data_IF_633397776673
#
_entry.id   IF_633397776673
#
_cell.length_a   1.000
_cell.length_b   1.000
_cell.length_c   1.000
_cell.angle_alpha   90.00
_cell.angle_beta   90.00
_cell.angle_gamma   90.00
#
_symmetry.space_group_name_H-M   'P 1'
#
loop_
_entity.id
_entity.type
_entity.pdbx_description
1 polymer ?
#
# COMPACT_ATOMS: atom_id res chain seq x y z
N UNK A 1 -30.00 6.00 -10.49
CA UNK A 1 -28.80 4.95 -10.18
C UNK A 1 -27.48 4.76 -11.52
N UNK A 2 -26.18 5.32 -10.73
CA UNK A 2 -25.08 5.10 -11.47
C UNK A 2 -24.94 3.98 -10.95
N UNK A 3 -24.60 2.88 -12.10
CA UNK A 3 -24.01 1.38 -12.43
C UNK A 3 -22.64 1.78 -11.65
N UNK A 4 -22.80 1.26 -10.32
CA UNK A 4 -20.96 0.86 -9.87
C UNK A 4 -20.13 0.03 -11.04
N UNK A 5 -19.63 0.90 -11.84
CA UNK A 5 -18.62 0.26 -12.76
C UNK A 5 -17.31 -0.47 -12.15
N UNK A 6 -17.13 -1.32 -12.24
CA UNK A 6 -16.24 -2.44 -11.31
C UNK A 6 -15.06 -2.34 -12.17
N UNK A 7 -14.34 -1.16 -12.03
CA UNK A 7 -12.92 -0.56 -12.32
C UNK A 7 -11.87 -1.72 -12.00
N UNK A 8 -11.65 -2.45 -13.03
CA UNK A 8 -10.29 -3.24 -13.18
C UNK A 8 -8.97 -2.69 -13.10
N UNK A 9 -8.16 -2.39 -12.51
CA UNK A 9 -6.48 -2.23 -12.46
C UNK A 9 -6.10 -2.79 -12.96
N UNK A 10 -4.62 -2.26 -13.74
CA UNK A 10 -3.89 -3.14 -14.09
C UNK A 10 -2.75 -3.01 -13.22
N UNK A 11 -1.71 -4.23 -12.84
CA UNK A 11 -1.07 -3.74 -12.46
C UNK A 11 -0.15 -2.54 -12.08
N UNK A 12 -0.03 -1.90 -13.18
CA UNK A 12 0.80 -0.75 -13.33
C UNK A 12 -0.07 0.47 -13.00
N UNK A 13 -1.38 0.54 -12.85
CA UNK A 13 -2.38 1.43 -12.20
C UNK A 13 -2.43 1.41 -10.92
N UNK A 14 -2.38 0.44 -10.49
CA UNK A 14 -2.10 -0.13 -9.15
C UNK A 14 -0.68 0.38 -8.52
N UNK A 15 0.69 0.19 -8.86
CA UNK A 15 1.62 0.57 -8.66
C UNK A 15 1.73 1.92 -8.70
N UNK A 16 1.43 2.15 -9.53
CA UNK A 16 1.32 4.08 -9.03
C UNK A 16 0.38 4.95 -8.51
N UNK A 17 -0.19 3.92 -8.17
CA UNK A 17 -1.59 5.17 -7.13
C UNK A 17 -0.92 4.37 -5.60
N UNK A 18 -0.62 3.21 -5.43
CA UNK A 18 0.35 2.66 -4.68
C UNK A 18 1.30 3.52 -3.72
N UNK A 19 2.45 4.12 -4.74
CA UNK A 19 3.64 5.03 -4.85
C UNK A 19 3.22 6.65 -4.43
N UNK A 20 2.05 6.82 -4.82
CA UNK A 20 1.60 7.81 -4.58
C UNK A 20 0.93 8.40 -3.66
N UNK A 21 0.02 6.93 -3.01
CA UNK A 21 -0.20 7.06 -1.36
C UNK A 21 0.99 7.08 -0.88
N UNK A 22 1.85 6.40 -0.69
CA UNK A 22 2.77 6.53 0.05
C UNK A 22 3.79 8.02 0.11
N UNK A 23 4.24 8.34 -0.93
CA UNK A 23 4.61 9.79 -1.37
C UNK A 23 3.63 10.96 -0.49
N UNK A 24 2.65 10.97 -0.58
CA UNK A 24 1.45 11.71 0.08
C UNK A 24 1.73 11.53 2.04
N UNK A 25 1.51 10.17 2.05
CA UNK A 25 1.76 9.87 3.30
C UNK A 25 3.28 10.49 3.88
N UNK A 26 4.04 10.43 3.45
CA UNK A 26 5.86 10.89 3.97
C UNK A 26 6.08 11.50 3.11
N UNK A 27 5.40 12.74 2.54
CA UNK A 27 5.62 14.17 2.44
C UNK A 27 6.49 15.24 3.38
N UNK A 28 6.22 15.03 4.03
CA UNK A 28 6.93 16.04 5.39
C UNK A 28 7.75 15.43 5.46
N UNK A 29 7.85 13.80 5.53
CA UNK A 29 9.01 13.29 6.53
C UNK A 29 10.78 13.59 6.19
N UNK A 30 11.27 14.01 6.56
CA UNK A 30 12.33 13.70 6.18
C UNK A 30 13.55 12.36 5.74
N UNK A 31 12.70 12.04 5.00
CA UNK A 31 13.45 10.77 4.00
C UNK A 31 14.84 10.59 3.61
N UNK A 32 15.71 9.85 3.71
CA UNK A 32 17.03 9.48 3.12
C UNK A 32 16.75 9.35 1.24
N UNK A 33 17.59 9.85 0.59
CA UNK A 33 17.71 10.12 -1.09
C UNK A 33 16.69 10.74 -1.81
N UNK A 34 15.86 11.77 -0.78
CA UNK A 34 15.06 12.59 -1.00
C UNK A 34 13.44 12.14 -1.14
N UNK A 35 13.36 11.21 -0.92
CA UNK A 35 12.10 10.39 -0.17
C UNK A 35 11.58 9.41 -1.42
N UNK A 36 12.28 9.23 -2.80
CA UNK A 36 12.03 8.24 -3.87
C UNK A 36 11.57 7.09 -3.70
N UNK A 37 10.69 6.70 -3.30
CA UNK A 37 9.66 5.40 -3.40
C UNK A 37 9.69 4.78 -4.74
N UNK A 38 9.93 3.58 -4.93
CA UNK A 38 9.95 2.56 -5.98
C UNK A 38 9.36 1.22 -5.54
N UNK A 39 8.98 -0.13 -6.04
CA UNK A 39 8.49 -1.46 -6.46
C UNK A 39 9.75 -1.75 -4.99
N UNK A 40 10.95 -1.64 -4.86
CA UNK A 40 11.68 -2.50 -3.88
C UNK A 40 11.84 -1.86 -2.61
N UNK A 41 11.22 -0.56 -2.29
CA UNK A 41 11.22 0.35 -0.72
C UNK A 41 10.54 -0.56 -0.11
N UNK A 42 11.16 -0.56 1.21
CA UNK A 42 10.89 -1.34 2.18
C UNK A 42 10.18 -0.19 3.20
N UNK A 43 8.85 -0.32 3.90
CA UNK A 43 8.23 0.53 4.95
C UNK A 43 8.80 0.67 5.87
N UNK A 44 9.53 -0.68 6.39
CA UNK A 44 9.42 -0.18 8.03
C UNK A 44 11.09 0.16 8.22
N UNK A 45 12.29 -0.16 7.10
CA UNK A 45 13.67 -0.21 6.97
C UNK A 45 13.66 1.53 6.47
N UNK A 46 13.08 1.28 4.98
CA UNK A 46 13.64 2.77 4.64
C UNK A 46 12.81 4.13 4.58
N UNK A 47 11.08 3.56 5.25
CA UNK A 47 10.60 4.43 5.12
C UNK A 47 10.03 4.85 6.55
N UNK A 48 10.71 4.17 7.60
CA UNK A 48 10.68 4.41 8.98
C UNK A 48 8.99 4.12 9.47
N UNK A 49 8.60 3.81 9.20
CA UNK A 49 7.04 3.36 8.70
C UNK A 49 6.93 2.39 10.93
N UNK A 50 5.91 3.33 11.37
CA UNK A 50 5.31 2.27 12.88
C UNK A 50 3.94 1.84 12.46
N UNK A 51 3.79 0.62 13.70
CA UNK A 51 2.54 0.22 13.09
C UNK A 51 1.05 1.08 13.04
N UNK A 52 1.32 2.43 13.58
CA UNK A 52 0.06 3.10 13.36
C UNK A 52 0.32 3.88 11.67
N UNK A 53 1.30 4.03 11.09
CA UNK A 53 1.50 4.23 9.66
C UNK A 53 0.56 2.72 8.73
N UNK A 54 1.31 1.71 9.31
CA UNK A 54 1.09 0.50 8.60
C UNK A 54 -0.87 0.81 8.52
N UNK A 55 -1.62 1.12 9.19
CA UNK A 55 -2.84 1.43 10.00
C UNK A 55 -3.57 2.38 8.77
N UNK A 56 -2.87 3.61 9.14
CA UNK A 56 -3.33 4.48 8.31
C UNK A 56 -2.79 4.46 6.37
N UNK A 57 -2.29 3.74 6.08
CA UNK A 57 -1.84 3.01 4.69
C UNK A 57 -2.72 2.14 3.74
N UNK A 58 -3.55 1.31 5.00
CA UNK A 58 -4.34 0.83 4.64
C UNK A 58 -5.94 1.46 4.37
N UNK A 59 -6.11 2.43 4.96
CA UNK A 59 -7.57 3.54 5.25
C UNK A 59 -6.80 4.28 4.05
N UNK A 60 -6.16 4.71 3.83
CA UNK A 60 -5.47 5.24 2.59
C UNK A 60 -5.72 4.69 1.38
N UNK A 61 -5.45 3.60 0.96
CA UNK A 61 -5.19 2.68 0.36
C UNK A 61 -6.81 2.45 -0.09
N UNK A 62 -7.63 1.92 0.66
CA UNK A 62 -9.01 0.94 0.67
C UNK A 62 -9.94 2.81 0.20
N UNK A 63 -9.62 3.99 0.84
CA UNK A 63 -10.26 4.98 0.03
C UNK A 63 -9.78 5.73 -1.56
N UNK A 64 -8.28 5.24 -1.43
CA UNK A 64 -8.03 5.33 -3.47
C UNK A 64 -8.71 4.32 -4.18
N UNK A 65 -8.48 3.36 -3.63
CA UNK A 65 -9.29 2.24 -4.60
C UNK A 65 -10.79 2.50 -4.42
N UNK A 66 -11.60 3.12 -3.59
CA UNK A 66 -12.73 3.43 -3.23
C UNK A 66 -13.74 1.34 -3.06
N UNK A 67 -12.49 0.86 -2.37
CA UNK A 67 -12.80 -0.67 -2.06
C UNK A 67 -12.21 -0.68 -0.40
N UNK A 68 -13.33 -1.23 0.43
CA UNK A 68 -13.67 -1.36 1.85
C UNK A 68 -13.41 -3.07 1.76
N UNK A 69 -12.98 -3.01 3.33
CA UNK A 69 -13.21 -4.70 3.79
C UNK A 69 -12.05 -5.37 2.48
N UNK A 70 -10.95 -4.65 2.36
CA UNK A 70 -9.63 -5.66 1.69
C UNK A 70 -9.25 -6.08 3.04
N UNK A 71 -8.63 -7.73 2.87
CA UNK A 71 -8.13 -8.72 3.81
C UNK A 71 -6.36 -8.20 3.92
N UNK A 72 -6.73 -7.09 4.32
CA UNK A 72 -5.15 -6.61 4.32
C UNK A 72 -4.43 -7.19 5.96
N UNK A 73 -5.11 -7.96 7.09
CA UNK A 73 -4.25 -8.97 7.56
C UNK A 73 -3.76 -9.72 6.78
N UNK A 74 -3.53 -10.41 5.38
CA UNK A 74 -2.80 -11.84 4.47
C UNK A 74 -1.82 -10.76 4.22
N UNK A 75 -1.68 -9.57 4.63
CA UNK A 75 0.00 -8.63 4.13
C UNK A 75 0.65 -8.53 5.20
N UNK A 76 0.35 -8.59 6.64
CA UNK A 76 0.68 -8.54 7.78
C UNK A 76 0.86 -9.75 8.85
N UNK A 77 0.14 -10.54 8.55
CA UNK A 77 0.43 -12.19 8.96
C UNK A 77 1.21 -12.99 8.22
N UNK A 78 2.40 -13.75 8.38
CA UNK A 78 3.22 -14.48 7.66
C UNK A 78 3.25 -16.04 8.17
N UNK A 79 2.07 -17.17 8.24
CA UNK A 79 2.67 -18.47 9.20
C UNK A 79 2.02 -18.00 10.22
N UNK A 80 1.50 -17.36 10.68
CA UNK A 80 1.32 -16.82 12.36
C UNK A 80 1.12 -16.23 13.08
N UNK A 81 2.88 -15.49 12.18
CA UNK A 81 3.14 -14.47 12.67
C UNK A 81 3.27 -12.80 11.86
N UNK A 82 3.58 -11.67 12.64
CA UNK A 82 3.79 -10.59 12.40
C UNK A 82 4.56 -10.38 11.60
N UNK A 83 4.70 -9.77 10.26
CA UNK A 83 5.71 -9.16 9.60
C UNK A 83 6.55 -8.09 9.75
N UNK A 84 7.48 -8.42 10.03
CA UNK A 84 8.63 -7.19 10.48
C UNK A 84 9.06 -6.60 9.26
N UNK A 85 8.65 -6.82 8.01
CA UNK A 85 9.06 -5.88 7.10
C UNK A 85 8.25 -6.49 5.65
N UNK A 86 7.56 -5.36 5.19
CA UNK A 86 7.05 -4.77 3.46
C UNK A 86 7.65 -4.18 3.05
N UNK A 87 7.59 -4.77 1.71
CA UNK A 87 8.22 -3.83 0.23
C UNK A 87 7.15 -3.43 -0.42
N UNK A 88 6.42 -2.22 -0.97
CA UNK A 88 6.26 -1.85 -2.29
C UNK A 88 5.64 -2.75 -3.20
N UNK A 89 6.60 -3.72 -3.81
CA UNK A 89 5.69 -4.83 -4.66
C UNK A 89 4.89 -5.70 -4.06
N UNK A 90 4.94 -6.13 -2.98
CA UNK A 90 3.88 -6.81 -2.23
C UNK A 90 2.65 -6.48 -1.76
N UNK A 91 2.60 -5.15 -1.95
CA UNK A 91 1.38 -4.06 -1.41
C UNK A 91 0.68 -4.27 -2.84
N UNK A 92 1.28 -4.26 -3.78
CA UNK A 92 0.96 -3.77 -5.07
C UNK A 92 0.44 -5.14 -5.43
N UNK A 93 1.27 -6.37 -5.25
CA UNK A 93 1.01 -7.72 -5.89
C UNK A 93 -0.23 -8.27 -5.33
N UNK A 94 -0.51 -7.66 -3.80
CA UNK A 94 -2.03 -8.19 -3.01
C UNK A 94 -3.08 -7.45 -3.23
N UNK A 95 -2.87 -6.11 -4.43
CA UNK A 95 -3.74 -5.15 -4.12
C UNK A 95 -4.49 -5.52 -5.43
N UNK A 96 -3.34 -6.09 -6.57
CA UNK A 96 -3.78 -6.81 -7.70
C UNK A 96 -4.63 -7.81 -7.74
N UNK A 97 -4.17 -8.80 -6.93
CA UNK A 97 -4.89 -10.05 -6.42
C UNK A 97 -6.44 -9.89 -6.12
N UNK A 98 -6.79 -8.99 -5.28
CA UNK A 98 -7.89 -8.43 -4.68
C UNK A 98 -8.98 -7.15 -5.35
N UNK A 99 -8.56 -6.65 -6.00
CA UNK A 99 -8.97 -5.77 -7.45
C UNK A 99 -9.53 -6.69 -8.45
N UNK A 100 -9.38 -7.49 -8.59
CA UNK A 100 -9.96 -8.13 -9.67
C UNK A 100 -11.46 -8.59 -9.53
#
# INVERSE_FOLDING_TARGET
MSGKQSLIFSQEDIEAQVIAVLENMTADWELEDGGKIDTETRLMEDLAFESIDVVQLVVALEKNFERKGLPFEQLFMRDGDYVDELEVKEIVEFLHKNLQ
#
